data_IF_503714525170
#
_entry.id   IF_503714525170
#
_cell.length_a   1.000
_cell.length_b   1.000
_cell.length_c   1.000
_cell.angle_alpha   90.00
_cell.angle_beta   90.00
_cell.angle_gamma   90.00
#
_symmetry.space_group_name_H-M   'P 1'
#
loop_
_entity.id
_entity.type
_entity.pdbx_description
1 polymer ?
#
# COMPACT_ATOMS: atom_id res chain seq x y z
N UNK A 1 -7.48 8.82 -6.16
CA UNK A 1 -6.94 9.59 -7.36
C UNK A 1 -7.42 10.56 -6.77
N UNK A 2 -9.03 10.95 -6.85
CA UNK A 2 -9.56 12.03 -6.39
C UNK A 2 -9.13 12.85 -5.39
N UNK A 3 -9.44 12.27 -3.90
CA UNK A 3 -8.60 12.47 -2.96
C UNK A 3 -7.35 12.90 -3.02
N UNK A 4 -6.73 12.39 -3.60
CA UNK A 4 -5.11 12.63 -3.59
C UNK A 4 -5.57 14.10 -4.75
N UNK A 5 -5.84 14.42 -5.63
CA UNK A 5 -5.80 15.71 -6.30
C UNK A 5 -6.40 17.08 -5.49
N UNK A 6 -7.75 16.46 -5.06
CA UNK A 6 -7.41 17.79 -4.25
C UNK A 6 -6.45 17.85 -2.58
N UNK A 7 -5.88 16.83 -2.36
CA UNK A 7 -4.92 17.15 -1.28
C UNK A 7 -3.80 17.86 -1.79
N UNK A 8 -3.26 17.77 -2.94
CA UNK A 8 -2.50 18.44 -3.67
C UNK A 8 -2.94 20.44 -4.04
N UNK A 9 -3.92 19.88 -4.84
CA UNK A 9 -4.56 21.13 -4.87
C UNK A 9 -4.80 22.34 -3.77
N UNK A 10 -5.03 21.95 -2.66
CA UNK A 10 -5.33 22.11 -1.30
C UNK A 10 -3.94 22.77 -0.25
N UNK A 11 -3.23 22.25 -1.36
CA UNK A 11 -1.41 22.50 -0.28
C UNK A 11 -1.66 21.65 0.76
N UNK A 12 -2.87 20.68 1.20
CA UNK A 12 -2.09 19.45 2.22
C UNK A 12 -1.25 18.53 2.13
N UNK A 13 -0.68 18.69 1.08
CA UNK A 13 0.48 17.77 0.35
C UNK A 13 1.66 18.28 1.22
N UNK A 14 1.94 19.59 1.30
CA UNK A 14 3.61 20.26 1.84
C UNK A 14 2.84 19.62 2.93
N UNK A 15 2.24 20.01 3.79
CA UNK A 15 1.79 19.42 5.11
C UNK A 15 2.18 17.98 5.33
N UNK A 16 2.12 17.76 4.50
CA UNK A 16 2.08 16.00 4.88
C UNK A 16 3.78 15.70 4.41
N UNK A 17 4.31 16.21 3.27
CA UNK A 17 5.82 16.30 3.02
C UNK A 17 6.85 17.14 4.30
N UNK A 18 6.40 18.12 4.88
CA UNK A 18 6.96 18.57 6.33
C UNK A 18 6.43 17.77 7.45
N UNK A 19 5.49 16.86 7.50
CA UNK A 19 5.08 16.05 8.49
C UNK A 19 6.12 14.79 8.66
N UNK A 20 6.36 14.68 7.38
CA UNK A 20 7.53 13.38 7.06
C UNK A 20 9.03 14.10 7.31
N UNK A 21 9.35 14.80 6.71
CA UNK A 21 10.37 15.56 7.08
C UNK A 21 10.92 15.85 8.47
N UNK A 22 10.01 16.28 9.50
CA UNK A 22 9.92 16.83 11.05
C UNK A 22 10.11 14.92 11.44
N UNK A 23 10.17 13.40 11.37
CA UNK A 23 10.49 12.61 11.63
C UNK A 23 12.35 12.25 11.39
N UNK A 24 12.28 12.40 10.25
CA UNK A 24 13.74 11.93 9.80
C UNK A 24 13.96 12.83 8.34
N UNK A 25 15.36 13.50 8.57
CA UNK A 25 16.12 14.36 7.41
C UNK A 25 16.86 13.24 6.28
N UNK A 26 17.01 11.84 7.13
CA UNK A 26 17.66 10.73 6.07
C UNK A 26 16.74 10.02 5.28
N UNK A 27 17.04 10.56 3.72
CA UNK A 27 16.23 10.06 2.47
C UNK A 27 15.98 8.63 2.12
N UNK A 28 16.98 7.65 3.58
CA UNK A 28 17.01 6.08 2.81
C UNK A 28 15.66 5.57 4.09
N UNK A 29 15.62 6.51 5.22
CA UNK A 29 14.37 6.42 6.26
C UNK A 29 13.30 7.26 5.51
N UNK A 30 13.23 8.07 5.18
CA UNK A 30 11.79 8.42 4.61
C UNK A 30 11.43 7.55 3.16
N UNK A 31 12.39 6.79 2.28
CA UNK A 31 11.55 5.73 1.37
C UNK A 31 10.78 4.62 2.75
N UNK A 32 11.67 3.95 3.44
CA UNK A 32 11.27 2.75 4.58
C UNK A 32 9.90 3.46 5.01
N UNK A 33 9.43 4.93 5.57
CA UNK A 33 8.37 5.62 5.80
C UNK A 33 7.36 5.38 4.65
N UNK A 34 7.41 6.47 3.59
CA UNK A 34 6.58 6.74 2.67
C UNK A 34 6.25 5.59 1.28
N UNK A 35 7.81 5.34 1.02
CA UNK A 35 7.45 3.85 -0.21
C UNK A 35 7.34 2.54 0.60
N UNK A 36 7.53 2.26 1.51
CA UNK A 36 7.23 0.94 2.12
C UNK A 36 6.14 1.06 2.99
N UNK A 37 6.04 1.47 4.43
CA UNK A 37 4.96 1.81 5.60
C UNK A 37 3.82 1.77 4.89
N UNK A 38 3.44 3.43 4.31
CA UNK A 38 2.47 3.92 3.69
C UNK A 38 2.12 3.51 2.47
N UNK A 39 3.31 3.19 1.45
CA UNK A 39 3.13 2.66 0.35
C UNK A 39 2.40 1.17 0.51
N UNK A 40 2.52 0.37 1.35
CA UNK A 40 1.80 -0.90 1.92
C UNK A 40 0.69 -0.92 2.85
N UNK A 41 0.52 0.47 3.20
CA UNK A 41 -1.31 0.37 3.42
C UNK A 41 -1.81 0.73 2.50
N UNK A 42 -1.48 2.11 1.39
CA UNK A 42 -2.25 1.85 0.16
C UNK A 42 -2.78 0.55 -1.04
N UNK A 43 -1.30 0.18 -0.84
CA UNK A 43 -0.94 -1.36 -1.32
C UNK A 43 -2.56 -2.19 -1.15
N UNK A 44 -3.00 -2.65 0.62
CA UNK A 44 -3.67 -3.18 0.95
C UNK A 44 -5.39 -2.36 0.65
N UNK A 45 -5.45 -1.42 0.82
CA UNK A 45 -6.77 -0.17 0.45
C UNK A 45 -7.11 -0.71 -0.82
N UNK A 46 -6.21 0.06 -1.77
CA UNK A 46 -6.54 0.00 -3.12
C UNK A 46 -5.86 -0.86 -4.10
N UNK A 47 -4.57 -1.51 -4.24
CA UNK A 47 -3.96 -2.17 -5.24
C UNK A 47 -3.32 -1.68 -6.33
N UNK A 48 -3.54 -2.41 -6.94
CA UNK A 48 -2.64 -2.80 -8.45
C UNK A 48 -2.21 -1.30 -9.38
N UNK A 49 -1.38 -1.09 -8.06
CA UNK A 49 -0.31 -0.13 -8.64
C UNK A 49 0.07 1.11 -8.15
N UNK A 50 -1.39 1.42 -7.55
CA UNK A 50 -1.57 2.94 -7.68
C UNK A 50 -0.72 3.37 -6.37
N UNK A 51 -0.47 2.64 -5.17
CA UNK A 51 0.03 2.60 -4.02
C UNK A 51 1.58 4.03 -4.25
N UNK A 52 2.29 2.69 -5.42
CA UNK A 52 3.37 2.76 -6.39
C UNK A 52 3.66 4.01 -6.91
N UNK A 53 2.44 4.71 -7.41
CA UNK A 53 2.47 5.84 -8.50
C UNK A 53 2.27 7.33 -6.99
N UNK A 54 1.25 7.03 -6.02
CA UNK A 54 1.30 8.06 -5.02
C UNK A 54 2.44 8.25 -4.14
N UNK A 55 3.05 7.16 -4.11
CA UNK A 55 4.38 6.98 -3.01
C UNK A 55 5.38 7.39 -3.72
N UNK A 56 5.79 7.05 -5.24
CA UNK A 56 6.72 7.75 -5.74
C UNK A 56 6.64 9.67 -6.01
N UNK A 57 5.41 9.64 -6.10
CA UNK A 57 4.95 11.34 -6.34
C UNK A 57 5.64 11.82 -5.07
N UNK A 58 5.47 11.30 -3.97
CA UNK A 58 5.64 11.72 -2.33
C UNK A 58 7.13 11.56 -2.38
N UNK A 59 7.96 10.57 -2.77
CA UNK A 59 9.19 10.69 -2.75
C UNK A 59 9.40 11.55 -3.83
N UNK A 60 9.47 11.74 -4.93
CA UNK A 60 10.10 13.02 -5.71
C UNK A 60 9.65 14.45 -5.11
N UNK A 61 8.64 14.59 -4.22
CA UNK A 61 8.21 15.74 -3.50
C UNK A 61 9.33 16.17 -2.71
N UNK A 62 9.87 15.16 -2.19
CA UNK A 62 10.89 14.73 -1.12
C UNK A 62 12.50 14.69 -0.87
N UNK A 63 12.71 15.24 -2.86
CA UNK A 63 14.00 15.25 -3.75
C UNK A 63 14.54 14.30 -3.84
N UNK A 64 13.55 12.96 -4.36
CA UNK A 64 13.95 12.04 -5.36
C UNK A 64 13.67 11.81 -6.71
N UNK A 65 14.79 11.73 -7.72
CA UNK A 65 14.37 11.52 -8.79
C UNK A 65 13.40 10.99 -9.44
N UNK A 66 12.80 11.03 -10.51
CA UNK A 66 11.31 10.74 -10.73
C UNK A 66 11.57 9.17 -11.09
N UNK A 67 12.38 8.52 -11.54
CA UNK A 67 12.69 7.49 -12.78
C UNK A 67 13.38 6.25 -11.04
N UNK A 68 13.61 7.09 -10.11
CA UNK A 68 14.40 6.40 -9.57
C UNK A 68 13.44 6.01 -8.08
N UNK A 69 12.87 6.73 -7.94
CA UNK A 69 11.68 6.91 -6.64
C UNK A 69 10.33 5.83 -6.97
N UNK A 70 10.38 6.06 -8.42
CA UNK A 70 9.38 5.07 -8.95
C UNK A 70 10.02 3.68 -8.90
N UNK A 71 11.30 3.28 -9.00
CA UNK A 71 11.70 2.12 -9.59
C UNK A 71 12.24 1.19 -8.01
N UNK A 72 12.48 2.34 -6.73
CA UNK A 72 12.46 2.17 -5.52
C UNK A 72 10.94 1.72 -4.79
N UNK A 73 9.95 2.51 -5.55
CA UNK A 73 8.57 1.97 -4.91
C UNK A 73 8.12 0.88 -5.42
N UNK A 74 8.23 0.21 -6.65
CA UNK A 74 7.84 -1.00 -7.57
C UNK A 74 8.45 -2.21 -6.68
N UNK A 75 10.14 -2.02 -6.41
CA UNK A 75 11.14 -2.72 -5.89
C UNK A 75 9.74 -3.40 -4.32
N UNK A 76 9.70 -2.27 -3.52
CA UNK A 76 9.35 -2.77 -2.28
C UNK A 76 8.08 -3.05 -2.50
N UNK A 77 6.96 -2.42 -3.08
CA UNK A 77 5.54 -2.59 -3.27
C UNK A 77 5.80 -4.54 -3.61
N UNK A 78 6.94 -5.34 -3.85
CA UNK A 78 6.86 -6.77 -3.85
C UNK A 78 6.58 -7.49 -2.84
N UNK A 79 6.50 -6.65 -1.43
CA UNK A 79 6.44 -7.42 -0.31
C UNK A 79 4.80 -7.23 0.26
N UNK A 80 3.90 -5.94 0.11
CA UNK A 80 2.33 -6.62 0.47
C UNK A 80 1.58 -6.71 -0.52
N UNK A 81 2.02 -6.98 -1.96
CA UNK A 81 1.49 -7.06 -2.57
C UNK A 81 0.12 -8.34 -3.23
N UNK A 82 0.65 -9.40 -2.58
CA UNK A 82 -0.37 -10.78 -2.57
C UNK A 82 -1.10 -10.45 -1.87
N UNK A 83 -1.10 -9.47 -0.65
CA UNK A 83 -2.91 -8.96 0.24
C UNK A 83 -3.19 -7.70 -0.36
N UNK A 84 -2.74 -7.37 -1.39
CA UNK A 84 -3.43 -6.18 -2.05
C UNK A 84 -4.98 -6.24 -2.60
N UNK A 85 -5.51 -4.96 -2.77
CA UNK A 85 -7.13 -4.34 -2.68
C UNK A 85 -7.91 -5.63 -1.99
N UNK A 86 -7.36 -5.00 -0.31
CA UNK A 86 -8.04 -6.11 0.28
C UNK A 86 -8.05 -8.07 -0.01
N UNK A 87 -6.90 -8.52 -0.35
CA UNK A 87 -6.80 -9.95 -0.44
C UNK A 87 -7.50 -10.49 -1.51
N UNK A 88 -7.68 -9.50 -2.66
CA UNK A 88 -8.49 -10.08 -4.12
C UNK A 88 -6.98 -11.37 -4.75
N UNK A 89 -5.79 -11.06 -4.75
CA UNK A 89 -5.21 -11.82 -5.09
C UNK A 89 -5.31 -13.58 -4.83
N UNK A 90 -5.63 -13.45 -3.30
CA UNK A 90 -5.66 -14.52 -2.08
C UNK A 90 -6.90 -15.00 -2.74
N UNK A 91 -7.49 -14.46 -2.43
CA UNK A 91 -9.11 -14.42 -2.86
C UNK A 91 -9.62 -15.30 -4.27
N UNK A 92 -9.43 -14.86 -5.29
CA UNK A 92 -9.28 -15.02 -6.67
C UNK A 92 -8.15 -16.62 -6.88
N UNK A 93 -6.89 -16.42 -6.10
CA UNK A 93 -6.37 -17.98 -6.43
C UNK A 93 -7.15 -19.13 -5.66
N UNK A 94 -7.76 -19.08 -4.44
CA UNK A 94 -8.47 -19.94 -4.24
C UNK A 94 -9.39 -20.19 -4.59
N UNK A 95 -10.57 -18.89 -5.31
CA UNK A 95 -11.10 -19.52 -6.24
C UNK A 95 -11.12 -20.01 -7.31
N UNK A 96 -10.04 -20.20 -8.13
CA UNK A 96 -9.44 -20.59 -9.32
C UNK A 96 -9.02 -21.94 -9.09
N UNK A 97 -8.44 -22.29 -7.94
CA UNK A 97 -7.83 -23.61 -7.44
C UNK A 97 -8.58 -25.04 -6.35
N UNK A 98 -9.73 -24.29 -6.23
CA UNK A 98 -10.79 -25.06 -5.04
C UNK A 98 -10.24 -24.88 -3.49
N UNK A 99 -8.98 -24.56 -3.39
CA UNK A 99 -8.68 -24.60 -2.15
C UNK A 99 -8.89 -23.50 -1.40
N UNK A 100 -9.29 -23.12 0.14
CA UNK A 100 -9.79 -22.20 1.00
C UNK A 100 -8.62 -20.78 0.95
N UNK A 101 -9.15 -20.00 1.02
CA UNK A 101 -8.40 -18.90 0.85
C UNK A 101 -7.65 -18.16 1.81
N UNK A 102 -8.31 -18.53 2.76
CA UNK A 102 -7.54 -18.58 4.36
C UNK A 102 -6.56 -19.40 4.61
N UNK A 103 -6.45 -20.47 4.01
CA UNK A 103 -5.04 -21.91 3.58
C UNK A 103 -4.38 -20.62 3.16
N UNK A 104 -4.67 -20.34 1.97
CA UNK A 104 -3.72 -19.97 1.27
C UNK A 104 -2.75 -18.54 1.15
N UNK A 105 -3.95 -18.06 1.67
CA UNK A 105 -3.22 -16.77 3.13
C UNK A 105 -2.61 -17.22 4.37
N UNK A 106 -2.33 -17.79 4.69
CA UNK A 106 -1.77 -18.91 5.69
C UNK A 106 -0.08 -19.02 5.41
N UNK A 107 -0.69 -19.70 4.33
CA UNK A 107 0.71 -20.04 3.93
C UNK A 107 1.62 -18.80 2.94
N UNK A 108 0.98 -18.47 2.30
CA UNK A 108 1.43 -16.93 1.93
C UNK A 108 2.44 -15.83 3.25
N UNK A 109 1.69 -15.76 3.84
CA UNK A 109 1.33 -14.81 5.23
C UNK A 109 3.00 -15.68 6.23
N UNK A 110 3.52 -16.71 6.04
CA UNK A 110 4.12 -17.14 6.56
C UNK A 110 5.67 -17.13 5.20
N UNK A 111 5.65 -17.23 4.66
CA UNK A 111 6.72 -16.80 3.83
C UNK A 111 7.17 -15.37 3.55
N UNK A 112 5.77 -14.72 2.85
CA UNK A 112 6.56 -13.35 2.73
C UNK A 112 6.88 -12.73 3.47
N UNK A 113 7.05 -12.72 4.53
CA UNK A 113 7.27 -11.82 6.13
C UNK A 113 8.70 -11.94 5.61
N UNK A 114 9.51 -13.01 5.86
CA UNK A 114 10.91 -13.33 5.28
C UNK A 114 11.58 -12.63 4.13
N UNK A 115 10.72 -12.37 3.22
CA UNK A 115 11.04 -12.46 1.73
C UNK A 115 11.11 -10.21 1.93
N UNK A 116 10.13 -9.81 2.78
CA UNK A 116 10.10 -8.34 2.87
C UNK A 116 11.19 -8.42 3.99
N UNK A 117 11.81 -8.80 4.49
CA UNK A 117 12.93 -8.06 5.08
C UNK A 117 14.10 -8.10 4.35
N UNK A 118 14.35 -9.31 3.57
CA UNK A 118 15.27 -9.32 2.68
C UNK A 118 15.73 -7.97 1.67
N UNK A 119 14.11 -7.86 0.91
CA UNK A 119 14.01 -6.50 0.12
C UNK A 119 14.20 -5.30 0.54
N UNK A 120 13.94 -5.15 1.93
CA UNK A 120 13.88 -3.65 2.82
C UNK A 120 15.31 -3.78 3.08
N UNK A 121 16.43 -4.92 2.96
CA UNK A 121 17.78 -4.94 3.16
C UNK A 121 18.32 -4.25 1.69
N UNK A 122 17.84 -5.25 0.54
CA UNK A 122 18.31 -4.66 -0.41
C UNK A 122 18.27 -3.62 -1.09
N UNK A 123 16.69 -2.74 -0.96
CA UNK A 123 16.42 -1.53 -1.18
C UNK A 123 17.67 -0.49 -0.54
N UNK A 124 18.12 -0.82 0.91
CA UNK A 124 19.34 0.12 1.37
C UNK A 124 20.46 0.27 0.59
N UNK A 125 20.60 -1.15 0.41
CA UNK A 125 21.70 -1.65 -0.79
C UNK A 125 21.90 -0.63 -1.90
N UNK A 126 20.55 -0.65 -2.78
CA UNK A 126 20.32 -0.20 -3.86
C UNK A 126 20.60 1.85 -4.15
N UNK A 127 20.38 1.90 -2.74
CA UNK A 127 19.99 3.38 -2.00
C UNK A 127 21.84 4.14 -1.91
N UNK A 128 22.36 3.30 -0.87
CA UNK A 128 23.67 3.58 -0.45
C UNK A 128 24.64 2.24 -0.32
N UNK A 129 24.71 1.44 -0.77
CA UNK A 129 25.77 0.13 -0.87
C UNK A 129 25.53 -0.01 0.04
N UNK A 130 26.65 -0.70 0.92
CA UNK A 130 27.56 -1.56 1.92
C UNK A 130 27.05 -0.82 3.27
N UNK A 131 27.24 0.92 3.16
CA UNK A 131 26.84 1.39 4.51
C UNK A 131 25.36 2.12 4.38
N UNK A 132 24.90 1.93 3.20
CA UNK A 132 23.09 2.16 3.17
C UNK A 132 22.91 0.97 4.45
N UNK A 133 23.36 -0.40 4.20
CA UNK A 133 22.91 -1.25 5.01
C UNK A 133 23.16 -1.26 6.39
N UNK A 134 24.80 -0.87 6.49
CA UNK A 134 25.19 -1.11 7.84
C UNK A 134 24.78 0.22 8.98
N UNK A 135 23.97 1.26 8.39
CA UNK A 135 23.55 2.76 8.90
C UNK A 135 22.48 2.42 9.34
N UNK A 136 21.40 1.57 8.46
CA UNK A 136 19.96 1.63 8.56
C UNK A 136 19.55 0.20 9.10
N UNK A 137 20.26 -0.36 9.45
CA UNK A 137 19.81 -1.91 9.62
C UNK A 137 18.68 -1.80 10.92
N UNK A 138 18.64 -0.67 12.04
CA UNK A 138 18.26 -0.94 13.26
C UNK A 138 16.44 -0.80 12.67
N UNK A 139 16.29 0.48 11.88
CA UNK A 139 15.47 0.86 11.00
C UNK A 139 14.59 -0.28 9.82
N UNK A 140 15.63 -1.30 9.11
CA UNK A 140 15.13 -1.82 8.57
C UNK A 140 14.74 -2.97 9.47
N UNK A 141 15.34 -3.42 10.65
CA UNK A 141 14.28 -4.58 11.54
C UNK A 141 13.43 -4.57 12.00
N UNK A 142 13.09 -2.67 12.78
CA UNK A 142 12.13 -2.02 13.23
C UNK A 142 11.03 -2.40 11.99
N UNK A 143 10.91 -1.63 11.13
CA UNK A 143 10.20 -1.66 9.61
C UNK A 143 9.42 -2.81 9.50
N UNK A 144 10.73 -3.84 8.93
CA UNK A 144 10.36 -5.38 8.57
C UNK A 144 10.04 -5.91 9.65
N UNK A 145 10.57 -6.43 10.54
CA UNK A 145 10.40 -7.01 11.49
C UNK A 145 8.41 -6.81 12.09
N UNK A 146 8.59 -5.72 12.54
CA UNK A 146 7.51 -5.00 12.93
C UNK A 146 6.15 -5.51 11.56
N UNK A 147 6.34 -4.81 10.37
CA UNK A 147 5.42 -5.71 9.29
C UNK A 147 5.63 -7.13 9.23
N UNK A 148 6.03 -7.75 9.29
CA UNK A 148 6.16 -9.42 8.94
C UNK A 148 5.41 -9.85 10.23
N UNK A 149 5.73 -9.37 11.45
CA UNK A 149 5.34 -10.07 12.73
C UNK A 149 3.40 -9.98 12.66
N UNK A 150 3.08 -8.62 12.36
CA UNK A 150 1.32 -8.15 12.12
C UNK A 150 0.56 -8.59 10.93
N UNK A 151 1.36 -8.85 10.17
CA UNK A 151 1.26 -9.86 8.81
C UNK A 151 0.85 -11.01 8.97
N UNK A 152 2.14 -11.67 9.72
CA UNK A 152 1.77 -13.16 9.98
C UNK A 152 0.38 -13.48 11.32
N UNK A 153 0.43 -12.86 11.86
CA UNK A 153 -0.87 -12.57 12.81
C UNK A 153 -1.99 -12.33 12.05
N UNK A 154 -1.88 -11.39 11.27
CA UNK A 154 -3.29 -10.85 10.49
C UNK A 154 -4.05 -12.37 9.64
N UNK A 155 -2.72 -12.41 8.55
CA UNK A 155 -3.20 -13.58 8.02
C UNK A 155 -3.18 -14.79 8.32
N UNK A 156 -2.83 -15.15 9.63
CA UNK A 156 -2.89 -16.87 10.79
C UNK A 156 -4.91 -16.68 10.98
N UNK A 157 -4.70 -15.94 11.72
CA UNK A 157 -6.09 -15.14 12.68
C UNK A 157 -7.45 -14.96 11.78
N UNK A 158 -6.74 -14.11 11.03
CA UNK A 158 -8.20 -12.57 10.61
C UNK A 158 -8.62 -13.05 9.09
N UNK A 159 -7.82 -13.14 8.30
CA UNK A 159 -7.91 -13.74 6.76
C UNK A 159 -7.27 -13.31 6.07
N UNK A 160 -7.26 -13.23 4.75
CA UNK A 160 -6.23 -12.64 3.69
C UNK A 160 -6.60 -11.20 3.28
N UNK A 161 -7.58 -10.32 3.70
CA UNK A 161 -8.37 -9.53 3.37
C UNK A 161 -7.31 -7.93 3.93
N UNK A 162 -7.11 -8.59 5.30
CA UNK A 162 -6.64 -7.16 6.18
C UNK A 162 -5.31 -7.40 6.44
N UNK A 163 -4.38 -7.68 6.08
CA UNK A 163 -2.70 -8.00 6.59
C UNK A 163 -1.95 -7.23 6.01
N UNK A 164 -2.01 -6.46 5.03
CA UNK A 164 -1.19 -5.30 4.89
C UNK A 164 -1.71 -4.01 5.23
N UNK A 165 -3.16 -3.78 5.48
CA UNK A 165 -3.27 -2.66 6.15
C UNK A 165 -2.56 -3.29 7.45
N UNK A 166 -2.90 -3.87 8.25
CA UNK A 166 -3.00 -4.12 9.73
C UNK A 166 -1.22 -3.83 9.63
N UNK A 167 -0.35 -4.56 9.31
CA UNK A 167 1.15 -4.36 9.00
C UNK A 167 1.55 -3.40 8.56
N UNK A 168 1.49 -2.66 7.87
CA UNK A 168 1.88 -1.75 7.52
C UNK A 168 1.33 -0.05 8.35
N UNK A 169 0.24 -0.40 9.15
CA UNK A 169 0.12 0.60 10.07
C UNK A 169 0.44 0.14 11.55
N UNK A 170 0.97 -1.06 12.02
CA UNK A 170 1.75 -1.18 12.85
C UNK A 170 3.02 -0.67 12.74
N UNK A 171 3.70 -1.13 11.39
CA UNK A 171 5.14 -1.17 10.85
C UNK A 171 5.39 0.78 11.09
N UNK A 172 4.52 1.33 10.54
CA UNK A 172 4.49 3.17 10.04
C UNK A 172 4.56 3.60 11.70
N UNK A 173 3.92 2.76 12.70
CA UNK A 173 3.99 3.24 13.84
C UNK A 173 5.17 3.18 14.95
N UNK A 174 5.50 2.13 14.69
CA UNK A 174 6.78 1.37 15.60
C UNK A 174 8.18 2.22 14.60
N UNK A 175 8.13 2.01 12.91
CA UNK A 175 8.94 2.81 12.83
C UNK A 175 9.50 4.59 13.42
N UNK A 176 8.06 4.82 13.43
CA UNK A 176 7.78 6.58 13.29
C UNK A 176 8.30 6.79 15.36
N UNK A 177 8.07 5.60 15.89
CA UNK A 177 8.63 6.05 17.09
C UNK A 177 9.84 5.68 17.36
N UNK A 178 10.62 4.65 17.18
CA UNK A 178 11.89 4.00 17.15
C UNK A 178 12.51 5.68 16.34
N UNK A 179 12.19 6.32 14.97
CA UNK A 179 13.32 7.22 14.89
C UNK A 179 12.78 8.67 15.42
N UNK A 180 11.97 8.53 16.44
CA UNK A 180 12.12 9.72 17.09
C UNK A 180 12.93 9.61 18.06
N UNK A 181 13.55 8.22 18.64
CA UNK A 181 14.40 8.07 19.95
C UNK A 181 16.09 7.79 18.76
N UNK A 182 15.77 7.33 17.70
CA UNK A 182 17.28 7.18 17.15
C UNK A 182 16.91 7.89 15.64
N UNK A 183 18.52 8.31 15.74
CA UNK A 183 18.60 8.77 14.14
C UNK A 183 20.23 7.72 13.74
N UNK A 184 20.58 8.35 12.22
CA UNK A 184 22.01 7.04 11.73
C UNK A 184 22.70 8.39 12.14
N UNK A 185 24.24 8.40 12.41
CA UNK A 185 24.89 9.15 12.66
C UNK A 185 25.73 9.71 11.50
N UNK A 186 25.37 9.19 10.47
CA UNK A 186 25.26 10.34 8.63
C UNK A 186 23.60 10.40 8.36
N UNK A 187 23.65 11.49 8.39
CA UNK A 187 22.04 11.62 7.20
C UNK A 187 22.36 11.75 5.84
N UNK A 188 21.96 10.77 5.17
CA UNK A 188 22.06 10.53 3.41
C UNK A 188 20.87 11.54 3.20
N UNK A 189 20.91 12.22 1.67
CA UNK A 189 20.58 12.90 0.75
C UNK A 189 21.20 12.72 -0.39
N UNK A 190 20.32 12.66 -1.20
CA UNK A 190 20.68 12.87 -2.69
C UNK A 190 21.00 14.06 -3.20
N UNK A 191 21.53 14.27 -3.47
CA UNK A 191 22.32 15.56 -4.00
C UNK A 191 22.70 16.84 -3.63
N UNK A 192 23.65 16.86 -3.00
CA UNK A 192 24.27 18.34 -2.17
C UNK A 192 23.97 19.31 -2.94
N UNK A 193 23.87 19.47 -4.27
CA UNK A 193 23.62 20.81 -4.97
C UNK A 193 22.45 21.52 -5.37
N UNK A 194 21.37 21.09 -5.07
CA UNK A 194 20.02 22.12 -5.37
C UNK A 194 18.62 22.08 -3.90
N UNK A 195 18.61 21.10 -3.52
CA UNK A 195 17.57 20.88 -2.76
C UNK A 195 17.24 21.32 -1.73
N UNK A 196 18.59 21.98 -1.31
CA UNK A 196 18.80 22.82 0.11
C UNK A 196 17.88 24.17 0.74
N UNK A 197 17.64 24.72 -0.79
CA UNK A 197 16.30 25.94 -0.66
C UNK A 197 15.22 25.78 -0.46
N UNK A 198 14.66 25.01 -1.03
CA UNK A 198 13.36 24.29 -0.52
C UNK A 198 12.80 23.29 0.51
N UNK A 199 13.86 22.81 1.11
CA UNK A 199 13.72 22.04 2.28
C UNK A 199 14.10 22.91 3.10
N UNK A 200 14.78 23.53 3.57
CA UNK A 200 14.89 24.96 4.99
C UNK A 200 14.13 25.91 5.08
N UNK A 201 13.00 26.10 3.78
CA UNK A 201 11.69 26.97 4.32
C UNK A 201 10.58 25.78 4.79
N UNK A 202 10.73 24.69 4.09
CA UNK A 202 9.58 24.00 4.98
C UNK A 202 9.95 23.31 6.65
N UNK A 203 11.20 23.08 6.60
CA UNK A 203 11.64 22.63 7.66
C UNK A 203 11.36 23.59 8.51
N UNK A 204 11.24 24.94 8.75
CA UNK A 204 10.79 25.96 9.20
C UNK A 204 9.48 25.96 9.94
N UNK A 205 8.77 25.50 9.02
CA UNK A 205 7.40 25.87 9.02
C UNK A 205 6.46 24.80 9.87
N UNK A 206 6.74 24.86 11.48
CA UNK A 206 6.34 23.77 12.39
C UNK A 206 4.95 23.66 12.23
N UNK A 207 4.08 23.21 11.84
CA UNK A 207 2.65 22.90 11.66
C UNK A 207 2.10 22.36 13.13
N UNK A 208 1.25 23.04 13.54
CA UNK A 208 0.70 22.32 14.86
C UNK A 208 0.12 20.51 14.47
N UNK A 209 0.09 19.40 15.35
CA UNK A 209 -0.24 18.34 15.37
C UNK A 209 -1.88 18.33 14.84
N UNK A 210 -2.84 19.02 15.16
CA UNK A 210 -3.89 19.04 14.48
C UNK A 210 -3.81 19.93 12.69
N UNK A 211 -3.01 20.20 12.49
CA UNK A 211 -2.87 20.79 10.71
C UNK A 211 -2.01 19.47 10.30
N UNK A 212 -1.43 18.64 10.59
CA UNK A 212 -0.91 17.50 10.55
C UNK A 212 -2.20 16.35 10.45
N UNK A 213 -2.81 16.36 11.88
CA UNK A 213 -3.82 15.51 11.32
C UNK A 213 -5.02 15.44 10.90
N UNK A 214 -5.14 16.62 9.78
CA UNK A 214 -6.03 17.39 9.01
C UNK A 214 -5.47 16.79 7.71
N UNK A 215 -4.80 17.26 7.56
CA UNK A 215 -3.61 17.24 6.20
C UNK A 215 -3.81 15.13 5.79
N UNK A 216 -3.45 14.26 7.07
CA UNK A 216 -3.15 12.74 7.17
C UNK A 216 -5.08 12.41 7.25
N UNK A 217 -6.46 13.34 7.05
CA UNK A 217 -7.56 12.95 7.43
C UNK A 217 -8.28 12.53 6.39
N UNK A 218 -7.97 12.63 4.75
CA UNK A 218 -8.58 11.91 3.47
C UNK A 218 -7.77 10.07 3.70
N UNK A 219 -6.41 10.27 3.96
CA UNK A 219 -6.21 8.70 4.05
C UNK A 219 -6.69 8.27 5.13
N UNK A 220 -6.83 8.95 6.52
CA UNK A 220 -7.13 8.00 8.17
C UNK A 220 -8.68 7.72 7.39
N UNK A 221 -9.48 8.42 6.99
CA UNK A 221 -10.93 8.21 6.52
C UNK A 221 -11.02 7.18 5.67
N UNK A 222 -9.96 7.09 4.29
CA UNK A 222 -9.56 5.79 3.49
C UNK A 222 -9.57 4.61 4.17
N UNK A 223 -8.67 4.26 5.19
CA UNK A 223 -8.53 3.70 6.38
C UNK A 223 -9.56 3.06 7.09
N UNK A 224 -10.24 4.18 7.80
CA UNK A 224 -11.00 3.79 8.51
C UNK A 224 -12.16 2.79 8.15
N UNK A 225 -12.63 3.53 6.38
CA UNK A 225 -13.84 3.27 5.50
C UNK A 225 -13.54 1.84 5.21
N UNK A 226 -12.21 1.31 4.95
CA UNK A 226 -11.75 -0.17 4.25
C UNK A 226 -11.99 -0.98 5.15
N UNK A 227 -11.59 -0.31 6.47
CA UNK A 227 -11.16 -1.38 8.05
C UNK A 227 -12.70 -1.89 8.02
N UNK A 228 -13.57 -0.68 8.40
CA UNK A 228 -14.61 -0.89 8.65
C UNK A 228 -15.50 -1.74 7.74
N UNK A 229 -15.36 -1.66 6.30
CA UNK A 229 -16.49 -2.12 5.43
C UNK A 229 -15.53 -4.07 5.37
N UNK A 230 -14.28 -4.12 6.19
CA UNK A 230 -13.42 -5.70 5.88
C UNK A 230 -13.93 -6.27 7.01
N UNK A 231 -14.22 -5.53 7.94
CA UNK A 231 -15.04 -6.64 9.50
C UNK A 231 -15.93 -8.04 8.72
N UNK A 232 -15.97 -9.04 9.24
CA UNK A 232 -17.16 -9.91 9.37
C UNK A 232 -18.54 -9.28 9.89
N UNK A 233 -18.72 -8.74 10.98
CA UNK A 233 -20.02 -8.64 10.98
C UNK A 233 -20.58 -7.62 10.03
N UNK A 234 -19.66 -6.27 9.74
CA UNK A 234 -20.30 -5.20 8.77
C UNK A 234 -20.22 -6.46 7.12
N UNK A 235 -19.49 -6.76 6.72
CA UNK A 235 -19.99 -8.34 5.45
C UNK A 235 -21.36 -9.04 5.78
N UNK A 236 -21.48 -9.25 6.82
CA UNK A 236 -22.50 -9.93 6.79
C UNK A 236 -23.71 -8.89 6.89
N UNK A 237 -23.79 -7.92 6.65
CA UNK A 237 -24.81 -6.93 6.53
C UNK A 237 -25.42 -6.93 5.34
N UNK A 238 -24.31 -7.49 4.13
CA UNK A 238 -24.65 -7.34 2.53
C UNK A 238 -24.64 -8.62 2.32
N UNK A 239 -24.74 -9.35 3.09
CA UNK A 239 -24.29 -10.95 2.50
C UNK A 239 -26.33 -11.35 2.43
N UNK A 240 -26.07 -12.44 1.25
CA UNK A 240 -27.50 -12.76 1.29
C UNK A 240 -28.00 -13.17 2.31
N UNK A 241 -29.24 -12.24 2.68
CA UNK A 241 -30.09 -12.22 3.78
C UNK A 241 -30.04 -11.30 4.69
N UNK A 242 -28.65 -10.64 4.74
CA UNK A 242 -28.43 -9.38 5.41
C UNK A 242 -29.18 -8.28 5.34
N UNK A 243 -29.32 -7.27 6.68
CA UNK A 243 -30.71 -6.02 6.64
C UNK A 243 -30.06 -5.13 5.29
N UNK A 244 -28.95 -5.26 5.13
CA UNK A 244 -28.70 -3.97 4.26
C UNK A 244 -28.59 -4.75 2.44
N UNK A 245 -28.94 -6.57 2.17
CA UNK A 245 -28.68 -6.45 1.31
C UNK A 245 -29.58 -6.13 0.27
N UNK A 246 -30.54 -5.79 0.45
CA UNK A 246 -31.23 -4.88 -1.15
C UNK A 246 -30.63 -3.77 -1.25
N UNK A 247 -30.07 -3.06 -0.73
CA UNK A 247 -28.45 -1.89 -1.00
C UNK A 247 -28.03 -2.65 -2.65
N UNK A 248 -27.49 -3.65 -2.26
CA UNK A 248 -26.46 -4.28 -3.01
C UNK A 248 -26.89 -4.16 -4.59
N UNK A 249 -26.99 -3.53 -5.57
CA UNK A 249 -27.54 -3.17 -6.75
C UNK A 249 -26.60 -4.19 -7.50
N UNK A 250 -26.22 -5.15 -8.01
CA UNK A 250 -25.99 -5.98 -9.06
C UNK A 250 -26.52 -5.55 -10.89
N UNK A 251 -25.41 -4.96 -11.13
CA UNK A 251 -25.85 -4.46 -12.22
C UNK A 251 -25.42 -5.25 -13.64
N UNK A 252 -26.02 -5.98 -14.19
CA UNK A 252 -25.98 -6.61 -15.32
C UNK A 252 -25.02 -6.35 -16.31
N UNK A 253 -23.97 -6.43 -16.65
CA UNK A 253 -23.51 -5.76 -17.90
C UNK A 253 -24.14 -6.83 -18.70
N UNK A 254 -24.67 -5.61 -19.87
CA UNK A 254 -25.24 -6.37 -20.98
C UNK A 254 -24.22 -6.64 -22.08
N UNK A 255 -24.61 -7.68 -22.60
CA UNK A 255 -23.39 -8.59 -23.72
C UNK A 255 -22.66 -9.44 -22.46
N UNK A 256 -22.34 -9.48 -21.57
CA UNK A 256 -21.25 -10.08 -21.01
C UNK A 256 -22.07 -11.56 -19.89
N UNK A 257 -23.24 -11.03 -19.29
CA UNK A 257 -23.76 -11.58 -18.28
C UNK A 257 -24.23 -13.24 -18.58
N UNK A 258 -23.95 -13.95 -17.80
CA UNK A 258 -23.85 -15.59 -18.68
C UNK A 258 -23.45 -15.75 -19.84
N UNK A 259 -22.71 -14.83 -20.54
CA UNK A 259 -21.99 -15.67 -21.97
C UNK A 259 -20.43 -16.18 -21.59
N UNK A 260 -20.04 -15.95 -20.73
CA UNK A 260 -19.11 -17.02 -20.00
C UNK A 260 -19.10 -17.78 -19.32
N UNK A 261 -19.13 -19.77 -19.38
CA UNK A 261 -19.12 -20.03 -18.53
C UNK A 261 -17.74 -20.84 -17.84
N UNK A 262 -18.04 -21.09 -16.02
CA UNK A 262 -16.91 -21.91 -16.18
C UNK A 262 -16.88 -23.39 -16.34
N UNK A 263 -15.93 -23.77 -16.67
CA UNK A 263 -15.78 -25.41 -17.23
C UNK A 263 -14.97 -26.09 -16.97
N UNK A 264 -14.99 -27.15 -16.25
CA UNK A 264 -14.03 -28.65 -15.70
C UNK A 264 -12.70 -28.01 -16.12
N UNK A 265 -11.72 -27.81 -15.36
CA UNK A 265 -11.93 -28.15 -14.10
C UNK A 265 -12.17 -27.35 -12.97
N UNK A 266 -12.56 -25.65 -13.54
CA UNK A 266 -12.44 -24.36 -12.57
C UNK A 266 -14.34 -25.01 -11.80
N UNK A 267 -15.40 -26.14 -12.14
CA UNK A 267 -15.90 -26.53 -11.61
C UNK A 267 -16.59 -28.01 -12.40
N UNK A 268 -17.18 -28.61 -11.28
CA UNK A 268 -17.84 -29.80 -11.65
C UNK A 268 -18.86 -29.82 -12.67
N UNK A 269 -19.70 -28.99 -13.06
CA UNK A 269 -20.45 -28.84 -14.14
C UNK A 269 -19.78 -27.39 -14.82
N UNK A 270 -20.48 -27.14 -15.67
CA UNK A 270 -20.70 -26.08 -16.60
C UNK A 270 -21.72 -24.88 -16.04
N UNK A 271 -20.80 -24.14 -15.58
CA UNK A 271 -21.72 -23.19 -15.02
C UNK A 271 -21.88 -21.92 -15.67
N UNK A 272 -22.40 -20.86 -15.72
CA UNK A 272 -22.80 -19.60 -16.46
C UNK A 272 -22.24 -18.37 -15.38
N UNK A 273 -21.15 -17.88 -15.80
CA UNK A 273 -20.67 -17.00 -14.57
C UNK A 273 -21.16 -15.53 -14.56
N UNK A 274 -21.46 -15.02 -13.60
CA UNK A 274 -21.82 -13.49 -13.61
C UNK A 274 -21.47 -12.80 -14.25
N UNK A 275 -21.36 -11.77 -15.16
CA UNK A 275 -21.11 -10.71 -15.84
C UNK A 275 -21.31 -9.40 -15.10
N UNK A 276 -21.09 -9.00 -14.15
CA UNK A 276 -21.45 -7.94 -13.26
C UNK A 276 -20.28 -6.82 -13.30
N UNK A 277 -20.79 -5.64 -13.46
CA UNK A 277 -20.25 -3.91 -13.38
C UNK A 277 -19.22 -4.43 -12.18
N UNK A 278 -19.37 -5.20 -10.80
CA UNK A 278 -17.96 -5.35 -10.13
C UNK A 278 -16.86 -6.39 -10.95
N UNK A 279 -17.37 -6.92 -11.65
CA UNK A 279 -16.42 -7.93 -12.27
C UNK A 279 -15.29 -7.09 -13.49
N UNK A 280 -16.01 -6.28 -14.16
CA UNK A 280 -16.04 -5.65 -14.88
C UNK A 280 -14.65 -4.20 -14.73
N UNK A 281 -15.01 -3.88 -13.40
CA UNK A 281 -14.31 -2.57 -12.66
C UNK A 281 -13.12 -3.08 -12.41
N UNK A 282 -13.17 -4.82 -11.72
CA UNK A 282 -11.35 -5.38 -11.33
C UNK A 282 -10.53 -5.64 -12.62
N UNK A 283 -11.46 -6.36 -14.07
CA UNK A 283 -10.92 -6.60 -15.13
C UNK A 283 -9.96 -5.38 -15.63
N UNK A 284 -10.98 -3.95 -15.92
CA UNK A 284 -10.72 -2.81 -16.24
C UNK A 284 -9.47 -1.91 -15.06
N UNK A 285 -9.30 -2.39 -14.02
CA UNK A 285 -7.93 -1.72 -12.92
C UNK A 285 -7.18 -2.89 -12.88
N UNK A 286 -6.90 -4.31 -13.16
CA UNK A 286 -6.39 -5.10 -13.68
C UNK A 286 -5.21 -4.66 -14.71
N UNK A 287 -5.72 -4.38 -15.68
CA UNK A 287 -5.50 -4.21 -17.11
C UNK A 287 -5.22 -2.87 -17.53
N UNK A 288 -5.53 -1.34 -16.68
CA UNK A 288 -5.43 -0.05 -17.70
C UNK A 288 -4.50 -0.06 -16.62
N UNK A 289 -4.22 -0.18 -15.34
CA UNK A 289 -3.63 0.97 -14.31
C UNK A 289 -1.80 0.78 -14.58
N UNK A 290 -1.42 -0.31 -15.10
CA UNK A 290 0.13 -0.08 -15.89
C UNK A 290 0.11 1.01 -16.43
N UNK A 291 -1.28 1.08 -17.56
CA UNK A 291 -0.79 2.46 -18.59
C UNK A 291 -0.77 3.36 -18.22
N UNK A 292 -1.73 3.64 -17.00
CA UNK A 292 -1.95 4.88 -15.99
C UNK A 292 -0.74 4.73 -15.31
N UNK A 293 -0.05 4.15 -14.94
CA UNK A 293 1.32 4.62 -14.52
C UNK A 293 2.17 5.09 -15.73
N UNK A 294 2.49 4.59 -16.70
CA UNK A 294 3.03 5.01 -17.91
C UNK A 294 3.14 6.47 -18.19
N UNK A 295 1.62 6.58 -18.23
CA UNK A 295 1.64 7.76 -18.79
C UNK A 295 1.47 8.86 -17.56
N UNK A 296 1.01 8.54 -16.76
CA UNK A 296 1.47 9.77 -15.36
C UNK A 296 3.14 9.80 -15.15
N UNK A 297 4.02 8.54 -15.22
CA UNK A 297 5.26 9.20 -15.19
C UNK A 297 6.11 9.98 -16.89
N UNK A 298 5.28 9.95 -17.80
CA UNK A 298 5.26 11.18 -19.24
C UNK A 298 5.26 12.52 -18.82
N UNK A 299 4.31 12.20 -17.81
CA UNK A 299 3.89 14.18 -17.27
C UNK A 299 4.55 14.14 -16.13
N UNK A 300 5.43 13.79 -15.75
CA UNK A 300 6.84 14.49 -14.78
C UNK A 300 8.16 14.54 -14.98
#
# INVERSE_FOLDING_TARGET
MFVYKISVKTGQFDIIRSSILSITPDQRLQMLIVGFCFGAFLEGAAGFGAPVAITAALLVGLGFKPLYAAGLCLIVNTAPVAFGAMGIPILVAGQVTGIDSFEIGQMVGRQLPFMTIIVLFWIMAIMDGWRGIKETWPAVVVAGGSFAIAQYLSSNFIGPELPDIISSLVSLLCLTLFLKRWQPVRVFRFGDLGASQVDMTLAHTGYTAGQVLRAWTPFLFLTATVTLWSIPPFKALFASGGALYEWVINIPVPYLNKLVARMPPVVSEATAYAGNDSNLLIVFYVQIMPDGLVMQLHRF
#
